data_IF_122560319059
#
_entry.id   IF_122560319059
#
_cell.length_a   1.000
_cell.length_b   1.000
_cell.length_c   1.000
_cell.angle_alpha   90.00
_cell.angle_beta   90.00
_cell.angle_gamma   90.00
#
_symmetry.space_group_name_H-M   'P 1'
#
loop_
_entity.id
_entity.type
_entity.pdbx_description
1 polymer ?
#
# COMPACT_ATOMS: atom_id res chain seq x y z
N UNK A 1 -4.73 2.96 19.51
CA UNK A 1 -5.22 4.22 18.19
C UNK A 1 -3.82 3.56 17.50
N UNK A 2 -3.61 3.56 16.43
CA UNK A 2 -2.78 3.47 15.59
C UNK A 2 -2.74 4.73 14.69
N UNK A 3 -1.57 5.76 14.54
CA UNK A 3 -2.22 6.57 13.57
C UNK A 3 -0.69 6.68 12.71
N UNK A 4 -0.24 6.53 11.60
CA UNK A 4 0.58 7.06 10.04
C UNK A 4 0.34 7.71 9.91
N UNK A 5 1.57 8.67 10.27
CA UNK A 5 1.83 9.84 9.16
C UNK A 5 2.13 10.01 8.04
N UNK A 6 1.97 10.75 7.49
CA UNK A 6 2.18 11.12 5.96
C UNK A 6 3.58 10.61 5.62
N UNK A 7 4.16 10.04 4.58
CA UNK A 7 5.46 10.21 4.26
C UNK A 7 6.23 8.95 5.15
N UNK A 8 5.35 8.12 6.86
CA UNK A 8 5.83 7.34 7.24
C UNK A 8 5.72 5.72 6.79
N UNK A 9 5.59 5.91 5.29
CA UNK A 9 5.77 4.44 4.69
C UNK A 9 6.11 4.54 3.17
N UNK A 10 7.09 3.57 3.13
CA UNK A 10 7.69 4.14 1.93
C UNK A 10 7.16 3.30 0.44
N UNK A 11 7.29 3.89 -0.54
CA UNK A 11 6.28 3.14 -1.48
C UNK A 11 7.00 2.58 -2.25
N UNK A 12 6.95 1.36 -3.27
CA UNK A 12 7.05 0.31 -3.84
C UNK A 12 6.98 0.27 -5.54
N UNK A 13 7.79 0.39 -5.88
CA UNK A 13 7.46 -0.18 -7.29
C UNK A 13 6.44 -1.44 -7.56
N UNK A 14 5.46 -0.63 -8.75
CA UNK A 14 4.22 -2.18 -8.96
C UNK A 14 4.94 -3.16 -9.72
N UNK A 15 4.43 -4.75 -9.16
CA UNK A 15 5.20 -5.63 -9.90
C UNK A 15 5.00 -5.91 -11.16
N UNK A 16 6.11 -5.71 -12.76
CA UNK A 16 5.62 -6.05 -13.78
C UNK A 16 4.46 -7.40 -14.25
N UNK A 17 4.28 -8.52 -13.58
CA UNK A 17 3.48 -9.38 -13.81
C UNK A 17 1.77 -8.60 -13.61
N UNK A 18 2.35 -7.40 -12.80
CA UNK A 18 0.21 -6.82 -12.78
C UNK A 18 0.24 -5.74 -13.41
N UNK A 19 1.58 -4.98 -13.79
CA UNK A 19 1.48 -3.56 -14.36
C UNK A 19 2.20 -3.53 -15.65
N UNK A 20 1.85 -2.79 -16.24
CA UNK A 20 2.20 -2.30 -17.73
C UNK A 20 2.20 -1.05 -17.53
N UNK A 21 3.95 -0.65 -17.70
CA UNK A 21 5.00 0.63 -17.15
C UNK A 21 5.27 0.92 -15.64
N UNK A 22 5.58 2.05 -15.69
CA UNK A 22 6.10 2.39 -14.29
C UNK A 22 4.76 3.22 -13.71
N UNK A 23 5.00 2.12 -12.34
CA UNK A 23 3.59 1.70 -11.33
C UNK A 23 4.52 2.20 -10.01
N UNK A 24 4.41 3.02 -8.93
CA UNK A 24 4.83 3.26 -7.35
C UNK A 24 2.80 2.99 -6.69
N UNK A 25 3.28 2.27 -5.67
CA UNK A 25 2.50 1.87 -4.93
C UNK A 25 2.98 2.71 -3.43
N UNK A 26 1.60 3.28 -3.19
CA UNK A 26 1.55 3.48 -1.78
C UNK A 26 0.64 3.01 -0.79
N UNK A 27 1.68 2.30 0.06
CA UNK A 27 0.43 1.84 0.88
C UNK A 27 -0.26 2.56 1.93
N UNK A 28 -1.25 2.29 2.23
CA UNK A 28 -2.44 3.29 3.44
C UNK A 28 -2.30 3.05 4.28
N UNK A 29 -2.95 1.35 4.48
CA UNK A 29 -2.98 0.31 5.91
C UNK A 29 -3.20 -1.06 5.57
N UNK A 30 -2.85 -1.95 5.97
CA UNK A 30 -2.88 -3.23 6.02
C UNK A 30 -4.22 -3.97 6.81
N UNK A 31 -4.59 -5.29 6.15
CA UNK A 31 -6.02 -5.55 6.64
C UNK A 31 -4.93 -6.40 8.44
N UNK A 32 -6.44 -6.01 8.94
CA UNK A 32 -6.19 -6.53 10.70
C UNK A 32 -7.18 -7.35 10.15
N UNK A 33 -6.91 -8.72 11.73
CA UNK A 33 -8.27 -9.46 11.72
C UNK A 33 -9.31 -8.59 12.70
N UNK A 34 -10.89 -8.85 11.97
CA UNK A 34 -11.41 -10.07 10.87
C UNK A 34 -11.27 -9.15 9.76
N UNK A 35 -10.68 -7.82 9.06
CA UNK A 35 -11.04 -7.47 8.01
C UNK A 35 -10.25 -8.27 6.94
N UNK A 36 -10.77 -7.75 6.27
CA UNK A 36 -10.11 -8.47 4.71
C UNK A 36 -9.77 -7.56 3.06
N UNK A 37 -9.95 -6.73 3.98
CA UNK A 37 -9.34 -5.11 2.88
C UNK A 37 -7.84 -4.63 3.13
N UNK A 38 -7.48 -4.15 2.21
CA UNK A 38 -6.26 -3.09 2.24
C UNK A 38 -6.48 -2.40 1.64
N UNK A 39 -5.59 -1.28 1.60
CA UNK A 39 -5.88 0.04 0.90
C UNK A 39 -3.79 0.08 0.63
N UNK A 40 -4.05 0.59 -0.82
CA UNK A 40 -2.99 1.84 -1.26
C UNK A 40 -3.40 2.86 -2.57
N UNK A 41 -2.34 3.73 -2.81
CA UNK A 41 -2.87 4.25 -4.08
C UNK A 41 -1.68 4.08 -5.13
#
# INVERSE_FOLDING_TARGET
MEIRRVGSQSSTKGPVDWFTGTVRIDPLFQTNPPARAAGAS
#
